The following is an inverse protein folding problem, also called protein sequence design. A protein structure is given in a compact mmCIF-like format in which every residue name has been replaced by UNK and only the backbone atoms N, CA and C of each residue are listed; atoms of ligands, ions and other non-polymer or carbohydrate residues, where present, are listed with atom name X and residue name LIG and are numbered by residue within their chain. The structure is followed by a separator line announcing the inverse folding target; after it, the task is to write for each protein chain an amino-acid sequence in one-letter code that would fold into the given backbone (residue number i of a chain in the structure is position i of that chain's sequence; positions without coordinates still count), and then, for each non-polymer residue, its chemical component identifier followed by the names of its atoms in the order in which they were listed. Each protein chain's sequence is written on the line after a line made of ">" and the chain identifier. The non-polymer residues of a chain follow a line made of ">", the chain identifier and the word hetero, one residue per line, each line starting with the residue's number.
data_IF_164652421252
#
_entry.id   IF_164652421252
#
_cell.length_a   1.000
_cell.length_b   1.000
_cell.length_c   1.000
_cell.angle_alpha   90.00
_cell.angle_beta   90.00
_cell.angle_gamma   90.00
#
_symmetry.space_group_name_H-M   'P 1'
#
loop_
_entity.id
_entity.type
_entity.pdbx_description
1 polymer ?
#
# COMPACT_ATOMS: atom_id res chain seq x y z
N UNK A 1 -2.82 13.61 1.88
CA UNK A 1 -2.78 14.61 2.53
C UNK A 1 -2.17 14.37 4.26
N UNK A 2 -1.79 14.94 4.86
CA UNK A 2 -1.36 14.89 6.27
C UNK A 2 -1.84 15.95 7.28
N UNK A 3 -2.40 15.32 8.19
CA UNK A 3 -3.00 16.48 9.01
C UNK A 3 -2.82 15.45 10.39
N UNK A 4 -3.25 16.83 11.21
CA UNK A 4 -2.45 16.93 13.14
C UNK A 4 -3.72 16.31 13.68
N UNK A 5 -4.00 15.39 14.85
CA UNK A 5 -5.10 15.44 15.43
C UNK A 5 -5.73 16.12 15.96
N UNK A 6 -5.86 17.28 16.38
CA UNK A 6 -6.48 18.81 16.66
C UNK A 6 -7.03 19.45 14.95
N UNK A 7 -6.52 18.85 14.28
CA UNK A 7 -7.21 19.43 12.94
C UNK A 7 -8.23 18.59 12.42
N UNK A 8 -8.23 17.36 12.75
CA UNK A 8 -9.76 16.34 12.13
C UNK A 8 -11.16 16.87 12.37
N UNK A 9 -11.31 17.83 13.42
CA UNK A 9 -12.95 17.79 13.48
C UNK A 9 -13.25 19.08 12.17
N UNK A 10 -12.04 19.57 11.50
CA UNK A 10 -12.53 20.67 10.38
C UNK A 10 -12.16 19.59 9.06
N UNK A 11 -11.20 19.00 9.46
CA UNK A 11 -11.35 18.30 7.77
C UNK A 11 -11.76 17.49 7.44
N UNK A 12 -12.73 16.95 8.92
CA UNK A 12 -14.03 16.02 8.85
C UNK A 12 -14.89 16.64 8.06
N UNK A 13 -15.36 18.14 8.06
CA UNK A 13 -16.29 18.92 7.45
C UNK A 13 -16.27 18.56 5.87
N UNK A 14 -14.80 18.96 5.52
CA UNK A 14 -14.24 18.72 4.17
C UNK A 14 -14.32 16.81 3.41
N UNK A 15 -15.13 16.38 4.14
CA UNK A 15 -15.32 14.75 3.89
C UNK A 15 -16.09 14.42 2.43
N UNK A 16 -16.35 15.68 1.89
CA UNK A 16 -17.63 15.63 0.91
C UNK A 16 -16.40 15.59 -0.35
N UNK A 17 -15.64 16.54 -0.24
CA UNK A 17 -14.35 16.85 -1.05
C UNK A 17 -13.76 16.09 -1.46
N UNK A 18 -12.48 15.58 -0.23
CA UNK A 18 -11.30 14.89 -0.11
C UNK A 18 -11.90 13.44 0.11
N UNK A 19 -13.10 13.03 0.40
CA UNK A 19 -13.42 11.46 0.28
C UNK A 19 -13.90 10.82 -1.21
N UNK A 20 -14.27 11.64 -2.27
CA UNK A 20 -14.06 11.17 -3.36
C UNK A 20 -13.02 10.97 -3.98
N UNK A 21 -11.86 11.74 -3.48
CA UNK A 21 -10.38 11.61 -4.06
C UNK A 21 -9.45 11.14 -3.50
N UNK A 22 -9.82 10.02 -2.55
CA UNK A 22 -9.16 9.08 -1.74
C UNK A 22 -8.11 10.04 -0.88
N UNK A 23 -8.13 11.28 -0.90
CA UNK A 23 -7.56 12.28 0.16
C UNK A 23 -8.12 12.73 1.33
N UNK A 24 -8.68 11.64 2.15
CA UNK A 24 -8.87 11.85 3.31
C UNK A 24 -7.77 11.50 3.72
N UNK A 25 -7.18 12.08 5.04
CA UNK A 25 -6.21 11.85 6.15
C UNK A 25 -6.96 10.67 6.91
N UNK A 26 -6.03 9.51 7.18
CA UNK A 26 -6.49 7.84 7.89
C UNK A 26 -5.41 8.20 9.07
N UNK A 27 -5.81 8.02 10.14
CA UNK A 27 -5.09 7.30 11.55
C UNK A 27 -4.47 6.22 11.16
N UNK A 28 -5.27 5.31 10.50
CA UNK A 28 -5.06 3.75 10.37
C UNK A 28 -3.31 3.75 9.09
N UNK A 29 -2.91 4.68 8.62
CA UNK A 29 -2.22 4.48 7.82
C UNK A 29 -0.98 5.82 8.06
N UNK A 30 -1.07 6.03 9.23
CA UNK A 30 0.00 6.86 10.16
C UNK A 30 0.07 8.81 9.08
N UNK A 31 -1.22 8.43 8.25
CA UNK A 31 -0.76 10.05 7.41
C UNK A 31 -2.15 11.33 8.72
N UNK A 32 -2.30 10.61 9.65
CA UNK A 32 -2.56 11.51 11.37
C UNK A 32 -1.80 11.57 12.17
N UNK A 33 -1.20 12.27 12.57
CA UNK A 33 0.17 12.32 13.35
C UNK A 33 0.57 13.51 14.10
N UNK A 34 1.21 13.20 15.21
CA UNK A 34 1.32 14.36 16.28
C UNK A 34 2.61 14.89 15.17
N UNK A 35 3.64 13.17 14.51
CA UNK A 35 5.22 14.34 14.10
C UNK A 35 5.40 14.26 12.24
N UNK A 36 4.93 15.95 12.22
CA UNK A 36 4.17 16.04 10.68
C UNK A 36 5.69 16.34 10.06
N UNK A 37 6.88 16.29 10.55
CA UNK A 37 8.23 16.21 10.02
C UNK A 37 8.48 14.79 9.55
N UNK A 38 8.34 13.62 10.01
CA UNK A 38 8.40 12.47 9.81
C UNK A 38 7.66 11.70 8.44
N UNK A 39 6.09 12.05 8.98
CA UNK A 39 5.36 11.82 7.99
C UNK A 39 5.36 12.34 6.61
N UNK A 40 6.13 13.91 6.46
CA UNK A 40 6.16 14.37 5.38
C UNK A 40 7.40 13.83 4.34
N UNK A 41 8.33 13.45 5.17
CA UNK A 41 9.36 12.45 4.95
C UNK A 41 8.96 11.07 4.28
N UNK A 42 8.42 10.27 4.88
CA UNK A 42 7.52 9.55 4.84
C UNK A 42 6.68 9.04 3.14
N UNK A 43 5.55 10.33 3.48
CA UNK A 43 5.45 10.66 2.30
C UNK A 43 6.16 11.24 0.69
N UNK A 44 7.07 11.44 0.91
CA UNK A 44 7.68 11.75 -0.13
C UNK A 44 8.68 10.67 -0.31
N UNK A 45 8.93 9.73 0.17
CA UNK A 45 9.91 8.65 0.07
C UNK A 45 9.00 7.53 -0.75
N UNK A 46 7.71 8.14 -1.30
CA UNK A 46 6.70 7.10 -1.78
C UNK A 46 5.99 5.94 -1.56
N UNK A 47 5.59 6.44 -0.38
CA UNK A 47 4.61 5.41 0.40
C UNK A 47 3.85 4.84 -0.06
N UNK A 48 3.50 3.62 -0.52
CA UNK A 48 2.50 3.42 -1.37
C UNK A 48 1.44 2.79 -0.85
N UNK A 49 0.24 2.89 -0.51
CA UNK A 49 -0.94 2.76 0.42
C UNK A 49 -1.43 1.54 -0.16
N UNK A 50 -1.49 0.26 0.35
CA UNK A 50 -2.59 -0.76 0.03
C UNK A 50 -3.82 -1.57 0.89
N UNK A 51 -4.62 -1.32 0.00
CA UNK A 51 -6.23 -1.40 0.65
C UNK A 51 -6.89 -2.97 0.51
N UNK A 52 -7.36 -3.85 1.14
CA UNK A 52 -7.65 -5.11 1.00
C UNK A 52 -9.04 -4.91 -0.04
N UNK A 53 -9.40 -5.19 -0.69
CA UNK A 53 -11.06 -5.12 -1.48
C UNK A 53 -11.74 -6.35 -0.66
N UNK A 54 -13.19 -6.31 -0.64
CA UNK A 54 -14.03 -7.07 -0.50
C UNK A 54 -13.89 -8.45 -0.43
N UNK A 55 -13.12 -8.75 -1.53
CA UNK A 55 -12.79 -10.00 -1.95
C UNK A 55 -11.73 -10.80 -1.40
N UNK A 56 -10.88 -10.07 -0.44
CA UNK A 56 -9.56 -10.25 -0.06
C UNK A 56 -8.36 -10.25 -0.87
N UNK A 57 -8.55 -8.87 -2.35
CA UNK A 57 -7.80 -9.09 -2.98
C UNK A 57 -6.92 -8.16 -2.56
N UNK A 58 -5.50 -8.16 -3.12
CA UNK A 58 -4.31 -6.56 -2.53
C UNK A 58 -3.77 -6.12 -3.62
N UNK A 59 -4.91 -5.09 -4.02
CA UNK A 59 -3.88 -4.05 -4.95
C UNK A 59 -3.04 -3.23 -4.47
N UNK A 60 -1.74 -3.40 -5.50
CA UNK A 60 -0.18 -2.06 -5.19
C UNK A 60 0.56 -2.08 -6.34
N UNK A 61 0.71 -0.56 -6.38
CA UNK A 61 1.51 -0.28 -7.97
C UNK A 61 2.62 -0.18 -7.22
N UNK A 62 3.58 -1.39 -7.66
CA UNK A 62 4.74 -1.73 -7.44
C UNK A 62 5.86 -1.10 -8.19
N UNK A 63 5.53 -0.39 -8.99
CA UNK A 63 6.45 0.58 -9.97
C UNK A 63 5.95 1.09 -11.10
N UNK A 64 6.77 1.96 -12.49
CA UNK A 64 6.47 2.01 -13.72
C UNK A 64 7.02 1.37 -14.48
N UNK A 65 6.68 1.17 -16.00
CA UNK A 65 7.25 0.43 -17.17
C UNK A 65 8.74 1.27 -17.11
N UNK A 66 9.20 2.35 -16.71
CA UNK A 66 10.32 2.82 -17.39
C UNK A 66 11.90 2.90 -15.96
N UNK A 67 11.11 1.82 -14.84
CA UNK A 67 12.06 1.26 -13.40
C UNK A 67 12.96 0.22 -14.22
N UNK A 68 14.17 0.40 -13.59
CA UNK A 68 14.80 -1.09 -13.92
C UNK A 68 14.19 -2.20 -13.05
N UNK A 69 14.91 -3.08 -13.93
CA UNK A 69 14.82 -4.81 -13.50
C UNK A 69 14.84 -4.77 -11.96
N UNK A 70 15.41 -4.62 -11.49
CA UNK A 70 16.33 -4.14 -10.38
C UNK A 70 15.58 -3.39 -9.12
N UNK A 71 14.84 -2.06 -9.76
CA UNK A 71 14.06 -1.85 -9.06
C UNK A 71 12.92 -2.50 -8.46
N UNK A 72 12.29 -2.56 -9.69
CA UNK A 72 11.09 -3.57 -9.75
C UNK A 72 11.10 -4.28 -8.88
N UNK A 73 12.17 -5.35 -8.96
CA UNK A 73 12.17 -6.81 -8.05
C UNK A 73 12.16 -6.52 -6.80
N UNK A 74 13.25 -5.51 -6.08
CA UNK A 74 13.25 -4.79 -4.63
C UNK A 74 12.02 -4.37 -4.57
N UNK A 75 11.18 -4.13 -4.97
CA UNK A 75 9.82 -3.06 -5.15
C UNK A 75 9.01 -4.29 -4.53
N UNK A 76 8.90 -5.48 -5.42
CA UNK A 76 7.86 -6.46 -5.35
C UNK A 76 8.16 -7.47 -4.04
N UNK A 77 9.64 -7.36 -3.70
CA UNK A 77 10.14 -8.31 -2.65
C UNK A 77 9.58 -7.49 -1.14
N UNK A 78 9.90 -6.62 -1.25
CA UNK A 78 9.40 -5.28 -0.34
C UNK A 78 8.21 -5.43 -0.03
N UNK A 79 7.03 -5.70 -0.89
CA UNK A 79 5.74 -5.31 -0.54
C UNK A 79 5.56 -6.87 -0.03
N UNK A 80 5.87 -7.92 -0.68
CA UNK A 80 5.40 -9.33 -0.26
C UNK A 80 5.87 -9.63 1.44
N UNK A 81 7.28 -8.78 2.01
CA UNK A 81 7.57 -8.70 3.08
C UNK A 81 6.66 -8.01 4.21
N UNK A 82 6.18 -7.03 3.29
CA UNK A 82 5.53 -6.09 3.96
C UNK A 82 4.04 -6.83 4.05
N UNK A 83 3.53 -7.03 2.96
CA UNK A 83 2.06 -8.07 3.32
C UNK A 83 2.46 -9.40 4.48
N UNK A 84 3.10 -10.18 4.64
CA UNK A 84 3.43 -11.09 5.55
C UNK A 84 3.65 -10.71 7.06
N UNK A 85 3.85 -9.08 6.70
CA UNK A 85 4.20 -8.65 8.80
C UNK A 85 2.87 -7.93 8.69
N UNK A 86 1.90 -7.81 7.96
CA UNK A 86 0.77 -7.53 8.22
C UNK A 86 -0.77 -8.47 8.36
N UNK A 87 -0.42 -10.04 8.39
CA UNK A 87 -1.04 -11.39 8.68
C UNK A 87 -1.51 -10.75 9.78
N UNK A 88 -2.74 -10.94 9.85
CA UNK A 88 -3.81 -11.08 10.98
C UNK A 88 -3.70 -12.36 12.00
N UNK A 89 -3.44 -12.43 13.31
CA UNK A 89 -2.88 -13.39 13.93
C UNK A 89 -4.36 -14.26 13.89
N UNK A 90 -5.42 -14.49 13.46
CA UNK A 90 -6.54 -15.16 13.13
C UNK A 90 -6.56 -15.84 11.72
N UNK A 91 -5.29 -15.39 11.33
CA UNK A 91 -5.37 -15.76 9.70
C UNK A 91 -4.72 -17.68 9.67
N UNK A 92 -5.59 -19.02 9.45
CA UNK A 92 -5.03 -19.63 9.26
C UNK A 92 -4.44 -20.52 7.98
N UNK A 93 -3.94 -21.26 8.01
CA UNK A 93 -2.78 -22.13 6.59
C UNK A 93 -1.88 -20.96 5.50
N UNK A 94 -2.15 -21.18 4.11
CA UNK A 94 -1.56 -20.06 3.58
C UNK A 94 -2.07 -18.77 3.41
N UNK A 95 -1.09 -17.96 3.73
CA UNK A 95 -1.53 -16.29 3.60
C UNK A 95 -1.85 -15.94 2.19
N UNK A 96 -0.72 -15.90 1.39
CA UNK A 96 -0.86 -15.98 0.13
C UNK A 96 -1.15 -17.16 -0.79
N UNK A 97 -2.00 -16.75 -1.54
CA UNK A 97 -2.40 -18.07 -2.47
C UNK A 97 -1.97 -17.72 -4.05
N UNK A 98 -2.19 -16.69 -4.21
CA UNK A 98 -1.53 -16.41 -5.61
C UNK A 98 -1.08 -14.99 -5.70
N UNK A 99 0.05 -14.64 -6.54
CA UNK A 99 0.10 -13.78 -6.91
C UNK A 99 0.54 -13.52 -8.34
N UNK A 100 -0.29 -12.17 -9.02
CA UNK A 100 -0.25 -11.61 -10.25
C UNK A 100 0.08 -10.70 -11.21
N UNK A 101 1.37 -10.72 -11.39
CA UNK A 101 1.68 -8.96 -11.95
C UNK A 101 1.20 -8.68 -13.03
N UNK A 102 0.83 -7.41 -13.26
CA UNK A 102 0.54 -6.73 -14.71
C UNK A 102 0.55 -5.59 -14.67
N UNK A 103 0.72 -4.76 -17.04
CA UNK A 103 1.28 -4.15 -16.36
C UNK A 103 -0.29 -3.54 -16.75
N UNK A 104 -0.81 -1.51 -16.67
CA UNK A 104 -2.01 -1.12 -16.70
C UNK A 104 -2.81 -1.79 -17.91
N UNK A 105 -2.22 -2.04 -19.26
CA UNK A 105 -2.90 -2.56 -20.17
C UNK A 105 -2.39 -3.86 -21.20
N UNK A 106 -1.72 -4.46 -20.68
CA UNK A 106 -1.19 -5.55 -20.50
C UNK A 106 -1.78 -7.32 -20.20
N UNK A 107 -1.56 -8.09 -20.69
CA UNK A 107 -1.95 -9.41 -19.84
C UNK A 107 -1.16 -9.90 -18.47
N UNK A 108 -1.67 -10.44 -17.50
CA UNK A 108 -1.05 -10.90 -16.19
C UNK A 108 -0.48 -11.85 -15.90
N UNK A 109 1.31 -12.01 -15.72
CA UNK A 109 1.74 -12.89 -15.47
C UNK A 109 1.39 -13.64 -14.06
N UNK A 110 1.21 -15.14 -13.90
CA UNK A 110 1.25 -15.27 -12.98
C UNK A 110 2.36 -15.63 -11.82
N UNK A 111 3.14 -15.47 -10.90
CA UNK A 111 4.37 -15.14 -10.43
C UNK A 111 4.41 -16.79 -8.83
N UNK A 112 5.37 -17.22 -8.87
CA UNK A 112 5.52 -18.05 -7.62
C UNK A 112 5.98 -17.83 -6.68
N UNK A 113 4.94 -18.37 -5.73
CA UNK A 113 4.80 -17.57 -4.30
C UNK A 113 6.24 -18.06 -3.68
N UNK A 114 6.12 -19.05 -3.84
CA UNK A 114 7.48 -19.69 -3.08
C UNK A 114 8.84 -19.07 -3.77
N UNK A 115 8.56 -19.23 -4.98
CA UNK A 115 10.24 -18.07 -5.28
C UNK A 115 10.50 -16.93 -5.38
N UNK A 116 9.45 -16.01 -4.72
CA UNK A 116 9.18 -14.95 -4.43
C UNK A 116 9.29 -14.46 -2.81
N UNK A 117 9.43 -14.98 -2.14
CA UNK A 117 9.88 -15.55 -0.67
C UNK A 117 10.97 -15.33 -0.37
N UNK A 118 12.08 -16.33 -1.10
CA UNK A 118 13.27 -16.94 -1.25
C UNK A 118 14.29 -15.64 -1.45
N UNK A 119 14.49 -14.14 -1.77
CA UNK A 119 15.28 -13.58 -2.85
C UNK A 119 15.42 -12.54 -2.20
#
# INVERSE_FOLDING_TARGET
>A
CIATPDMMPLVGRLGKVLGPRNLMPNPKVGTVTTDVAEAVKAAKGGAVEFRVEKAGIVHAGVGKASFSEEQITGNVQAFLTAVQKARPSGAKGTFIKRIALSSSMGPGVKIDVAAAADG
#
